data_IF_223047408819
#
_entry.id   IF_223047408819
#
_cell.length_a   1.000
_cell.length_b   1.000
_cell.length_c   1.000
_cell.angle_alpha   90.00
_cell.angle_beta   90.00
_cell.angle_gamma   90.00
#
_symmetry.space_group_name_H-M   'P 1'
#
loop_
_entity.id
_entity.type
_entity.pdbx_description
1 polymer ?
#
# COMPACT_ATOMS: atom_id res chain seq x y z
N UNK A 1 4.25 -45.77 3.09
CA UNK A 1 3.56 -44.73 4.41
C UNK A 1 4.34 -42.98 4.24
N UNK A 2 4.08 -41.65 4.22
CA UNK A 2 4.61 -40.93 4.03
C UNK A 2 5.39 -40.40 4.93
N UNK A 3 6.15 -39.40 4.83
CA UNK A 3 7.22 -38.98 5.82
C UNK A 3 6.59 -37.74 6.05
N UNK A 4 7.20 -37.58 7.41
CA UNK A 4 6.89 -36.49 7.86
C UNK A 4 6.94 -35.26 7.04
N UNK A 5 8.00 -35.12 6.45
CA UNK A 5 8.70 -33.97 5.05
C UNK A 5 7.57 -33.94 4.07
N UNK A 6 7.13 -35.20 3.85
CA UNK A 6 6.21 -35.08 2.22
C UNK A 6 4.82 -34.61 2.58
N UNK A 7 4.15 -35.08 3.60
CA UNK A 7 3.18 -34.48 4.77
C UNK A 7 2.99 -32.82 4.99
N UNK A 8 4.20 -32.98 5.19
CA UNK A 8 4.54 -31.22 5.40
C UNK A 8 4.52 -30.66 4.07
N UNK A 9 5.24 -30.54 2.75
CA UNK A 9 5.20 -30.36 1.56
C UNK A 9 4.15 -30.43 0.71
N UNK A 10 3.15 -31.68 1.06
CA UNK A 10 1.91 -31.32 0.73
C UNK A 10 0.82 -30.61 1.31
N UNK A 11 0.76 -30.21 2.64
CA UNK A 11 0.41 -29.71 3.48
C UNK A 11 0.57 -28.02 2.64
N UNK A 12 1.87 -27.55 2.73
CA UNK A 12 2.25 -25.91 1.98
C UNK A 12 1.72 -25.95 0.48
N UNK A 13 1.84 -27.06 -0.11
CA UNK A 13 1.48 -26.84 -1.47
C UNK A 13 -0.43 -26.50 -1.56
N UNK A 14 -0.77 -27.27 -0.54
CA UNK A 14 -2.38 -27.08 -0.38
C UNK A 14 -2.69 -25.64 -0.14
N UNK A 15 -2.10 -25.27 0.79
CA UNK A 15 -2.11 -23.90 1.55
C UNK A 15 -1.78 -22.82 0.51
N UNK A 16 -0.88 -23.07 -0.26
CA UNK A 16 -0.46 -22.24 -1.64
C UNK A 16 -1.48 -21.89 -2.67
N UNK A 17 -2.29 -23.03 -2.84
CA UNK A 17 -2.62 -23.09 -4.06
C UNK A 17 -4.04 -22.72 -3.36
N UNK A 18 -4.51 -22.70 -2.39
CA UNK A 18 -5.84 -22.00 -1.44
C UNK A 18 -5.37 -20.71 -1.62
N UNK A 19 -4.19 -20.35 -1.18
CA UNK A 19 -3.81 -18.47 -0.68
C UNK A 19 -4.16 -17.94 -2.41
N UNK A 20 -3.68 -18.28 -3.26
CA UNK A 20 -3.62 -18.36 -4.56
C UNK A 20 -5.06 -17.68 -5.49
N UNK A 21 -5.69 -18.68 -5.29
CA UNK A 21 -7.25 -18.64 -5.22
C UNK A 21 -8.31 -17.23 -4.57
N UNK A 22 -7.76 -17.48 -3.19
CA UNK A 22 -8.05 -16.03 -2.88
C UNK A 22 -7.66 -15.28 -2.35
N UNK A 23 -6.24 -14.99 -3.28
CA UNK A 23 -5.76 -13.90 -2.73
C UNK A 23 -6.22 -12.06 -3.13
N UNK A 24 -7.24 -12.07 -3.83
CA UNK A 24 -8.46 -11.03 -4.15
C UNK A 24 -8.83 -10.66 -2.56
N UNK A 25 -9.44 -11.38 -2.39
CA UNK A 25 -10.71 -11.81 -1.36
C UNK A 25 -9.75 -11.47 -0.24
N UNK A 26 -8.64 -11.93 0.09
CA UNK A 26 -8.11 -11.82 1.24
C UNK A 26 -7.54 -10.44 1.48
N UNK A 27 -7.07 -9.81 0.51
CA UNK A 27 -6.47 -8.49 0.09
C UNK A 27 -7.92 -7.16 0.33
N UNK A 28 -8.71 -7.57 -0.25
CA UNK A 28 -9.92 -6.99 -0.01
C UNK A 28 -10.12 -6.88 1.48
N UNK A 29 -10.41 -8.08 2.28
CA UNK A 29 -10.97 -8.02 3.78
C UNK A 29 -9.78 -6.93 4.18
N UNK A 30 -8.33 -7.49 3.60
CA UNK A 30 -6.88 -6.38 4.09
C UNK A 30 -7.00 -4.45 4.73
N UNK A 31 -7.78 -3.96 3.16
CA UNK A 31 -8.01 -3.36 3.13
C UNK A 31 -9.63 -2.75 3.87
N UNK A 32 -10.69 -3.64 3.46
CA UNK A 32 -11.20 -2.69 4.83
C UNK A 32 -11.23 -3.18 6.10
N UNK A 33 -10.22 -3.77 6.37
CA UNK A 33 -9.91 -3.78 8.25
C UNK A 33 -9.32 -2.30 8.40
N UNK A 34 -8.25 -2.28 7.32
CA UNK A 34 -7.23 -1.30 7.63
C UNK A 34 -7.97 0.19 7.58
N UNK A 35 -9.35 0.59 6.33
CA UNK A 35 -10.44 1.64 6.38
C UNK A 35 -10.81 1.91 7.99
N UNK A 36 -11.45 0.92 8.26
CA UNK A 36 -12.05 0.29 9.88
C UNK A 36 -11.27 1.10 10.89
N UNK A 37 -9.99 0.77 10.89
CA UNK A 37 -8.92 1.35 11.50
C UNK A 37 -8.73 2.28 11.73
N UNK A 38 -8.26 2.95 10.43
CA UNK A 38 -8.41 4.31 10.41
C UNK A 38 -9.30 5.57 10.58
N UNK A 39 -10.56 4.76 10.30
CA UNK A 39 -11.71 5.30 10.34
C UNK A 39 -12.16 5.33 12.32
N UNK A 40 -11.27 4.80 12.97
CA UNK A 40 -11.55 4.66 14.68
C UNK A 40 -10.76 5.44 15.05
N UNK A 41 -9.02 5.48 14.59
CA UNK A 41 -8.09 6.43 14.97
C UNK A 41 -8.48 7.94 14.74
N UNK A 42 -9.66 8.67 13.76
CA UNK A 42 -10.20 9.65 13.26
C UNK A 42 -11.18 10.20 14.23
N UNK A 43 -12.12 8.98 14.60
CA UNK A 43 -13.25 9.16 15.36
C UNK A 43 -12.61 9.16 16.94
N UNK A 44 -11.72 8.69 17.32
CA UNK A 44 -10.81 8.91 18.83
C UNK A 44 -10.28 10.43 18.71
N UNK A 45 -10.35 11.49 17.84
CA UNK A 45 -9.86 12.74 17.76
C UNK A 45 -10.12 13.49 17.85
N UNK A 46 -11.77 13.24 18.04
CA UNK A 46 -12.73 14.41 17.69
C UNK A 46 -13.21 14.80 19.08
N UNK A 47 -13.26 13.95 20.20
CA UNK A 47 -13.89 14.06 21.83
C UNK A 47 -12.04 14.47 22.84
N UNK A 48 -12.70 15.89 22.66
CA UNK A 48 -12.15 16.52 23.91
C UNK A 48 -12.81 18.04 24.35
N UNK A 49 -13.48 18.24 24.83
CA UNK A 49 -14.24 19.43 24.80
C UNK A 49 -14.03 20.06 26.16
N UNK A 50 -13.03 21.72 25.88
CA UNK A 50 -12.29 22.24 27.05
C UNK A 50 -14.02 23.27 26.47
N UNK A 51 -14.49 23.56 28.04
CA UNK A 51 -15.53 24.95 27.95
C UNK A 51 -14.90 25.65 28.38
N UNK A 52 -15.33 27.07 28.06
CA UNK A 52 -15.16 28.71 28.35
C UNK A 52 -14.09 29.35 27.14
N UNK A 53 -14.28 30.00 26.87
CA UNK A 53 -15.97 31.38 27.65
C UNK A 53 -16.13 32.51 26.18
N UNK A 54 -17.13 33.42 26.84
CA UNK A 54 -18.03 33.86 25.84
C UNK A 54 -17.19 35.28 25.57
N UNK A 55 -17.26 35.67 23.77
CA UNK A 55 -17.85 37.19 23.51
C UNK A 55 -18.26 37.13 22.84
N UNK A 56 -19.35 38.13 22.36
CA UNK A 56 -20.70 38.21 21.37
C UNK A 56 -19.95 39.01 20.00
N UNK A 57 -19.93 38.46 19.08
CA UNK A 57 -19.84 39.18 17.65
C UNK A 57 -21.07 39.02 16.65
N UNK A 58 -21.65 40.52 16.88
CA UNK A 58 -22.33 41.08 16.04
C UNK A 58 -22.75 40.08 14.56
N UNK A 59 -24.30 39.79 14.56
CA UNK A 59 -24.69 39.61 13.37
C UNK A 59 -24.02 40.23 11.82
N UNK A 60 -23.41 39.86 11.39
CA UNK A 60 -23.16 39.83 9.72
C UNK A 60 -23.90 38.64 9.29
N UNK A 61 -25.58 39.08 8.47
CA UNK A 61 -25.46 37.82 7.44
C UNK A 61 -24.92 37.77 6.37
N UNK A 62 -24.22 37.51 5.55
CA UNK A 62 -23.42 36.92 4.49
C UNK A 62 -24.03 35.45 4.13
N UNK A 63 -24.46 35.49 3.12
CA UNK A 63 -24.95 34.33 2.62
C UNK A 63 -24.19 33.59 1.92
N UNK A 64 -24.05 32.28 3.26
CA UNK A 64 -22.92 31.18 3.19
C UNK A 64 -23.73 30.12 2.02
N UNK A 65 -23.95 30.24 0.29
CA UNK A 65 -24.50 29.21 -0.25
C UNK A 65 -22.97 28.40 0.01
N UNK A 66 -23.67 27.36 0.60
CA UNK A 66 -22.63 26.12 0.03
C UNK A 66 -23.03 25.17 -1.02
N UNK A 67 -22.45 25.59 -2.09
CA UNK A 67 -22.24 25.07 -3.40
C UNK A 67 -21.37 24.15 -3.21
N UNK A 68 -21.59 23.15 -2.83
CA UNK A 68 -20.76 21.71 -3.43
C UNK A 68 -20.37 21.30 -4.50
N UNK A 69 -19.50 22.54 -5.02
CA UNK A 69 -19.24 22.28 -6.26
C UNK A 69 -18.09 20.91 -6.15
N UNK A 70 -18.74 19.77 -6.47
CA UNK A 70 -17.75 18.74 -6.73
C UNK A 70 -16.47 19.00 -7.69
N UNK A 71 -15.60 19.26 -6.97
CA UNK A 71 -13.38 19.31 -7.55
C UNK A 71 -13.39 18.65 -8.33
N UNK A 72 -13.75 18.74 -9.83
CA UNK A 72 -13.01 17.60 -10.34
C UNK A 72 -12.07 17.68 -10.64
N UNK A 73 -11.03 16.87 -10.39
CA UNK A 73 -9.43 17.26 -10.20
C UNK A 73 -9.36 17.44 -11.60
N UNK A 74 -8.43 18.78 -11.96
CA UNK A 74 -7.49 19.25 -12.83
C UNK A 74 -6.25 17.72 -13.24
N UNK A 75 -6.44 18.19 -14.85
CA UNK A 75 -4.79 16.77 -15.39
C UNK A 75 -3.42 17.88 -14.46
N UNK A 76 -3.08 19.12 -14.32
CA UNK A 76 -2.65 19.96 -13.40
C UNK A 76 -2.31 19.21 -12.11
N UNK A 77 -3.60 19.07 -11.66
CA UNK A 77 -3.76 18.37 -10.02
C UNK A 77 -3.07 17.27 -9.97
N UNK A 78 -3.71 16.33 -10.80
CA UNK A 78 -2.85 15.36 -11.05
C UNK A 78 -1.67 14.55 -10.99
N UNK A 79 -0.89 15.31 -12.22
CA UNK A 79 0.58 15.42 -12.20
C UNK A 79 1.00 16.08 -11.13
N UNK A 80 0.85 16.79 -10.17
CA UNK A 80 0.94 17.45 -9.09
C UNK A 80 1.26 16.20 -7.67
N UNK A 81 0.07 15.35 -7.65
CA UNK A 81 -0.46 14.26 -6.56
C UNK A 81 0.48 13.47 -7.15
N UNK A 82 1.13 13.33 -8.51
CA UNK A 82 1.89 12.14 -8.63
C UNK A 82 3.13 12.32 -8.87
N UNK A 83 3.64 13.62 -8.51
CA UNK A 83 4.98 14.27 -8.27
C UNK A 83 5.48 13.70 -6.29
N UNK A 84 3.80 13.79 -5.82
CA UNK A 84 3.91 14.46 -4.45
C UNK A 84 4.17 12.57 -3.60
N UNK A 85 3.38 11.41 -4.94
CA UNK A 85 3.59 10.26 -4.65
C UNK A 85 5.20 9.84 -5.10
N UNK A 86 5.59 10.55 -6.09
CA UNK A 86 6.78 10.20 -5.94
C UNK A 86 7.87 10.23 -5.16
N UNK A 87 7.44 11.63 -4.79
CA UNK A 87 9.03 11.95 -3.45
C UNK A 87 8.83 10.98 -2.12
N UNK A 88 7.76 11.17 -2.13
CA UNK A 88 7.03 10.27 -0.68
C UNK A 88 7.63 8.86 -1.33
N UNK A 89 7.45 8.18 -1.89
CA UNK A 89 7.78 6.79 -2.48
C UNK A 89 9.75 6.90 -2.54
N UNK A 90 10.08 7.69 -2.74
CA UNK A 90 11.70 7.70 -3.09
C UNK A 90 12.19 8.22 -0.92
N UNK A 91 11.51 8.67 -0.83
CA UNK A 91 11.75 8.76 0.82
C UNK A 91 11.66 7.37 1.55
N UNK A 92 10.19 6.96 1.28
CA UNK A 92 9.90 5.54 1.69
C UNK A 92 10.96 4.72 1.45
N UNK A 93 11.87 4.62 0.37
CA UNK A 93 12.76 3.76 -0.48
C UNK A 93 13.92 4.08 -0.13
N UNK A 94 14.15 5.11 0.61
CA UNK A 94 16.10 6.01 0.36
C UNK A 94 15.86 5.28 -0.62
N UNK A 95 14.93 5.84 -1.89
CA UNK A 95 15.62 5.32 -3.49
C UNK A 95 15.86 4.66 -3.88
N UNK A 96 16.01 3.13 -3.34
CA UNK A 96 16.18 1.63 -3.78
C UNK A 96 14.65 0.82 -3.22
N UNK A 97 14.09 0.82 -4.15
CA UNK A 97 12.87 -0.42 -3.58
C UNK A 97 13.64 -1.60 -3.08
N UNK A 98 14.71 -2.57 -4.08
CA UNK A 98 15.36 -3.40 -3.64
C UNK A 98 16.13 -3.37 -2.09
N UNK A 99 16.77 -1.97 -1.45
CA UNK A 99 16.77 -1.99 -0.20
C UNK A 99 15.69 -2.14 1.04
N UNK A 100 14.56 -1.28 0.41
CA UNK A 100 13.56 -1.51 1.08
C UNK A 100 12.83 -2.89 1.10
N UNK A 101 12.78 -3.49 0.36
CA UNK A 101 12.83 -4.92 0.24
C UNK A 101 13.81 -5.38 1.02
N UNK A 102 14.53 -5.45 1.75
CA UNK A 102 15.51 -6.14 2.53
C UNK A 102 15.31 -6.07 4.16
N UNK A 103 15.24 -4.22 3.79
CA UNK A 103 15.09 -4.07 5.25
C UNK A 103 13.53 -4.48 5.45
N UNK A 104 12.53 -4.74 5.19
CA UNK A 104 11.20 -4.98 5.55
C UNK A 104 11.33 -6.58 5.55
N UNK A 105 12.11 -7.16 5.00
CA UNK A 105 12.73 -9.12 5.70
C UNK A 105 13.31 -8.70 6.43
N UNK A 106 14.49 -8.14 7.13
CA UNK A 106 15.47 -7.79 8.15
C UNK A 106 14.42 -7.47 9.85
N UNK A 107 13.37 -6.74 9.15
CA UNK A 107 12.07 -6.48 10.10
C UNK A 107 11.65 -7.32 10.58
N UNK A 108 10.96 -8.51 9.40
CA UNK A 108 10.43 -9.79 9.80
C UNK A 108 11.16 -10.35 10.74
N UNK A 109 12.69 -10.78 10.40
CA UNK A 109 13.46 -11.59 10.74
C UNK A 109 13.54 -11.31 12.83
N UNK A 110 13.90 -9.88 12.63
CA UNK A 110 13.90 -9.56 13.88
C UNK A 110 12.65 -9.43 15.04
N UNK A 111 11.78 -9.37 14.22
CA UNK A 111 9.96 -9.52 14.97
C UNK A 111 9.59 -10.87 15.06
N UNK A 112 10.14 -11.76 14.36
CA UNK A 112 9.79 -13.16 13.92
C UNK A 112 8.24 -13.14 13.42
N UNK A 113 7.47 -11.69 13.44
CA UNK A 113 6.50 -11.89 12.90
C UNK A 113 5.70 -11.47 11.58
N UNK A 114 4.87 -11.68 10.91
CA UNK A 114 4.74 -11.63 9.29
C UNK A 114 4.04 -9.89 9.37
N UNK A 115 3.10 -9.86 10.62
CA UNK A 115 3.02 -8.51 10.60
C UNK A 115 3.76 -7.42 9.80
N UNK A 116 5.07 -7.81 10.03
CA UNK A 116 6.31 -6.61 9.56
C UNK A 116 5.56 -6.99 8.14
N UNK A 117 5.94 -7.06 7.30
CA UNK A 117 5.63 -7.59 6.05
C UNK A 117 3.81 -6.92 5.37
N UNK A 118 3.43 -7.82 6.21
CA UNK A 118 1.70 -6.90 6.18
C UNK A 118 1.74 -5.33 6.37
N UNK A 119 2.54 -5.08 7.60
CA UNK A 119 2.06 -3.58 7.47
C UNK A 119 2.65 -2.78 5.92
N UNK A 120 4.43 -3.36 5.83
CA UNK A 120 4.24 -2.80 4.86
C UNK A 120 4.44 -3.09 3.01
N UNK A 121 3.36 -3.86 2.88
CA UNK A 121 2.38 -4.40 1.87
C UNK A 121 0.99 -3.61 1.77
N UNK A 122 0.29 -3.26 2.66
CA UNK A 122 -0.07 -2.14 2.85
C UNK A 122 0.06 -0.17 2.51
N UNK A 123 1.23 -0.28 3.12
CA UNK A 123 1.83 1.36 2.86
C UNK A 123 2.01 1.11 1.41
N UNK A 124 2.46 0.54 1.20
CA UNK A 124 2.54 0.31 -0.90
C UNK A 124 0.94 0.34 -1.75
N UNK A 125 0.10 -0.55 -1.09
CA UNK A 125 -1.13 -0.49 -1.86
C UNK A 125 -1.43 0.76 -1.70
N UNK A 126 -1.31 1.41 -0.51
CA UNK A 126 -1.70 2.59 -0.48
C UNK A 126 -1.19 3.73 -1.72
N UNK A 127 0.01 3.59 -2.12
CA UNK A 127 0.72 4.38 -3.24
C UNK A 127 0.07 4.06 -4.21
N UNK A 128 -0.09 2.59 -4.66
CA UNK A 128 -0.72 2.07 -6.24
C UNK A 128 -1.79 2.65 -6.33
N UNK A 129 -3.21 2.20 -5.47
CA UNK A 129 -4.16 2.89 -5.38
C UNK A 129 -4.33 4.72 -5.74
N UNK A 130 -3.51 5.60 -4.88
CA UNK A 130 -3.30 7.17 -5.06
C UNK A 130 -2.95 6.84 -6.73
N UNK A 131 -2.24 6.40 -6.89
CA UNK A 131 -1.45 6.74 -8.69
C UNK A 131 -2.63 6.15 -9.64
N UNK A 132 -3.68 4.63 -9.17
CA UNK A 132 -4.45 4.58 -10.01
C UNK A 132 -5.28 5.38 -10.00
N UNK A 133 -5.31 5.65 -9.18
CA UNK A 133 -7.03 7.09 -9.28
C UNK A 133 -5.88 8.74 -10.14
N UNK A 134 -4.75 8.93 -9.82
CA UNK A 134 -4.53 9.87 -10.89
C UNK A 134 -4.02 8.89 -12.32
N UNK A 135 -4.20 7.82 -12.22
CA UNK A 135 -4.53 7.12 -14.15
C UNK A 135 -6.05 7.52 -15.30
N UNK A 136 -6.73 7.36 -13.81
CA UNK A 136 -8.01 7.55 -14.59
C UNK A 136 -7.88 8.91 -14.67
N UNK A 137 -7.75 10.03 -13.69
CA UNK A 137 -7.84 11.36 -14.26
C UNK A 137 -7.20 11.26 -15.21
N UNK A 138 -6.32 11.17 -15.28
CA UNK A 138 -5.28 11.70 -16.89
C UNK A 138 -6.07 10.92 -17.72
N UNK A 139 -6.21 9.54 -18.05
CA UNK A 139 -7.20 8.96 -19.55
C UNK A 139 -8.58 9.65 -19.94
N UNK A 140 -9.53 10.03 -18.70
CA UNK A 140 -10.52 10.93 -18.57
C UNK A 140 -10.56 12.65 -19.14
N UNK A 141 -9.09 13.20 -19.42
CA UNK A 141 -8.59 13.99 -19.46
C UNK A 141 -8.69 14.63 -21.36
N UNK A 142 -9.16 15.26 -21.14
CA UNK A 142 -9.82 15.57 -23.28
C UNK A 142 -8.41 15.70 -24.27
N UNK A 143 -7.32 15.94 -23.11
CA UNK A 143 -6.12 16.78 -23.61
C UNK A 143 -4.91 15.50 -23.24
N UNK A 144 -5.31 14.29 -23.05
CA UNK A 144 -4.26 13.43 -22.35
C UNK A 144 -3.33 13.27 -23.87
N UNK A 145 -1.92 14.03 -23.39
CA UNK A 145 -1.10 13.28 -24.17
C UNK A 145 -0.23 12.25 -23.46
N UNK A 146 0.25 10.88 -23.91
CA UNK A 146 1.10 9.69 -24.00
C UNK A 146 2.15 10.42 -23.35
N UNK A 147 2.67 11.41 -22.60
CA UNK A 147 3.66 12.47 -21.75
C UNK A 147 3.72 12.25 -20.46
N UNK A 148 1.67 12.01 -20.36
CA UNK A 148 1.69 12.17 -18.47
C UNK A 148 1.40 10.88 -18.22
N UNK A 149 0.65 9.97 -19.25
CA UNK A 149 0.95 8.34 -18.98
C UNK A 149 2.20 8.25 -18.66
N UNK A 150 3.24 8.14 -19.59
CA UNK A 150 4.26 8.05 -19.24
C UNK A 150 5.10 8.47 -18.53
N UNK A 151 5.08 9.50 -17.45
CA UNK A 151 5.46 9.93 -15.94
C UNK A 151 4.48 9.67 -14.86
N UNK A 152 3.58 9.35 -15.23
CA UNK A 152 2.56 8.12 -14.21
C UNK A 152 3.42 6.67 -13.97
N UNK A 153 3.48 6.16 -15.03
CA UNK A 153 4.23 4.98 -15.22
C UNK A 153 5.74 4.80 -14.73
N UNK A 154 6.52 5.95 -14.84
CA UNK A 154 7.77 5.91 -14.25
C UNK A 154 7.18 5.61 -12.90
N UNK A 155 6.50 6.11 -12.10
CA UNK A 155 6.23 6.33 -10.64
C UNK A 155 5.79 4.87 -10.29
N UNK A 156 4.55 4.23 -11.40
CA UNK A 156 3.85 3.38 -10.96
C UNK A 156 4.38 1.82 -11.16
N UNK A 157 5.30 1.53 -12.03
CA UNK A 157 5.84 0.26 -12.50
C UNK A 157 7.03 0.21 -10.83
N UNK A 158 7.93 0.98 -10.80
CA UNK A 158 8.23 0.62 -9.82
C UNK A 158 7.54 0.27 -8.11
N UNK A 159 6.25 0.94 -7.89
CA UNK A 159 5.34 0.46 -7.10
C UNK A 159 4.68 -1.00 -7.19
N UNK A 160 4.74 -1.35 -8.34
CA UNK A 160 4.24 -2.71 -8.73
C UNK A 160 4.98 -3.66 -8.28
N UNK A 161 6.16 -3.50 -9.07
CA UNK A 161 7.47 -4.45 -8.57
C UNK A 161 7.67 -4.07 -7.32
N UNK A 162 8.34 -3.50 -6.29
CA UNK A 162 8.03 -3.52 -4.95
C UNK A 162 7.32 -4.62 -4.02
N UNK A 163 6.02 -4.12 -4.59
CA UNK A 163 4.62 -4.69 -4.27
C UNK A 163 4.73 -6.07 -4.28
N UNK A 164 5.26 -6.42 -5.30
CA UNK A 164 5.22 -7.60 -5.62
C UNK A 164 6.28 -8.72 -5.07
N UNK A 165 7.35 -8.05 -4.71
CA UNK A 165 7.98 -8.31 -4.26
C UNK A 165 7.89 -8.55 -2.64
N UNK A 166 7.03 -7.73 -2.16
CA UNK A 166 6.95 -7.75 -0.33
C UNK A 166 5.85 -9.12 -0.39
N UNK A 167 4.99 -9.27 -1.34
CA UNK A 167 3.70 -9.97 -1.40
C UNK A 167 4.08 -11.33 -1.23
N UNK A 168 5.35 -11.82 -2.45
CA UNK A 168 6.02 -13.01 -2.60
C UNK A 168 6.96 -13.32 -1.01
N UNK A 169 7.15 -12.18 -0.12
CA UNK A 169 7.51 -12.35 0.87
C UNK A 169 6.53 -12.73 2.19
N UNK A 170 5.33 -12.22 2.01
CA UNK A 170 4.25 -12.41 2.74
C UNK A 170 4.00 -13.59 2.92
N UNK A 171 3.42 -14.12 1.51
CA UNK A 171 3.47 -15.17 0.92
C UNK A 171 3.93 -16.50 2.11
N UNK A 172 5.33 -16.75 1.53
CA UNK A 172 6.49 -17.42 1.70
C UNK A 172 6.17 -17.66 3.64
N UNK A 173 6.30 -16.29 3.94
CA UNK A 173 6.20 -16.34 5.74
C UNK A 173 5.00 -16.82 6.02
N UNK A 174 3.75 -16.85 5.68
CA UNK A 174 2.58 -17.22 5.67
C UNK A 174 2.69 -18.99 5.74
N UNK A 175 3.42 -18.88 4.58
CA UNK A 175 3.49 -20.86 4.47
C UNK A 175 4.06 -21.41 5.44
N UNK A 176 5.45 -20.68 5.98
CA UNK A 176 6.87 -20.84 6.53
C UNK A 176 7.20 -19.80 7.04
N UNK A 177 8.10 -19.27 7.96
CA UNK A 177 8.67 -18.39 8.67
C UNK A 177 10.20 -18.86 7.69
N UNK A 178 10.66 -20.62 7.95
CA UNK A 178 11.74 -21.29 7.73
C UNK A 178 12.04 -21.34 6.26
N UNK A 179 10.78 -21.34 5.35
CA UNK A 179 10.38 -21.42 4.42
C UNK A 179 10.93 -19.79 3.10
N UNK A 180 10.76 -18.70 3.99
CA UNK A 180 10.87 -17.52 3.62
C UNK A 180 12.34 -17.11 3.67
N UNK A 181 13.23 -17.58 4.96
CA UNK A 181 14.43 -17.71 5.84
C UNK A 181 15.24 -18.16 4.37
N UNK A 182 15.21 -20.00 4.05
CA UNK A 182 15.76 -20.10 3.13
C UNK A 182 15.88 -19.89 1.85
N UNK A 183 14.62 -19.40 1.46
CA UNK A 183 14.46 -18.67 -0.35
C UNK A 183 15.61 -17.22 -0.04
N UNK A 184 15.22 -16.43 1.04
CA UNK A 184 16.31 -15.24 1.56
C UNK A 184 17.80 -15.61 0.97
N UNK A 185 18.17 -16.65 1.95
CA UNK A 185 19.87 -17.41 2.00
C UNK A 185 20.21 -18.13 0.60
N UNK A 186 19.25 -18.66 -0.07
CA UNK A 186 19.69 -19.55 -1.43
C UNK A 186 19.11 -18.31 -1.99
N UNK A 187 19.14 -17.15 -2.36
CA UNK A 187 18.97 -15.75 -3.21
C UNK A 187 17.54 -16.05 -4.05
N UNK A 188 16.90 -16.77 -4.01
CA UNK A 188 15.58 -17.28 -4.96
C UNK A 188 14.56 -16.19 -4.91
N UNK A 189 14.36 -15.80 -3.69
CA UNK A 189 13.57 -14.02 -4.09
C UNK A 189 13.53 -13.20 -4.94
N UNK A 190 12.28 -12.92 -5.59
CA UNK A 190 12.82 -11.69 -7.07
C UNK A 190 13.53 -10.56 -6.61
N UNK A 191 13.23 -10.17 -5.37
CA UNK A 191 14.26 -8.94 -5.27
C UNK A 191 15.77 -8.92 -4.82
N UNK A 192 16.28 -10.19 -5.06
CA UNK A 192 18.06 -10.41 -4.80
C UNK A 192 18.05 -11.32 -5.97
N UNK A 193 17.26 -11.53 -7.23
CA UNK A 193 18.14 -11.59 -8.74
C UNK A 193 18.43 -10.11 -9.04
N UNK A 194 19.89 -10.83 -9.34
CA UNK A 194 20.82 -9.47 -9.82
C UNK A 194 20.44 -9.31 -11.21
N UNK A 195 19.89 -8.23 -11.91
CA UNK A 195 19.69 -8.00 -13.45
C UNK A 195 21.36 -8.22 -14.24
#
# INVERSE_FOLDING_TARGET
MYTAEERQAAHNASSRRSYAKHRDLINQKRKDAYKQKKGRRNESRLESPIPLQAVPSVEIEAASGHSYTEHCPSLAEAMDQINRISASFIILTMGSPKHYADTAYQRFVALGCPRALDSAVLQLSSFEQSLLEQERIILNSPSTTGREMGRLRTVLNPVHLLASWLEEMLYEAMVSPACLREKYLRRELAFLKDD
#
